data_IF_409068927138
#
_entry.id   IF_409068927138
#
_cell.length_a   1.000
_cell.length_b   1.000
_cell.length_c   1.000
_cell.angle_alpha   90.00
_cell.angle_beta   90.00
_cell.angle_gamma   90.00
#
_symmetry.space_group_name_H-M   'P 1'
#
loop_
_entity.id
_entity.type
_entity.pdbx_description
1 polymer ?
#
# COMPACT_ATOMS: atom_id res chain seq x y z
N UNK A 1 5.00 20.15 18.64
CA UNK A 1 5.28 19.61 17.05
C UNK A 1 5.67 18.25 17.37
N UNK A 2 5.00 16.98 17.09
CA UNK A 2 5.64 15.58 16.56
C UNK A 2 6.83 15.52 16.20
N UNK A 3 7.62 14.93 16.12
CA UNK A 3 8.72 14.30 15.13
C UNK A 3 8.23 12.69 14.96
N UNK A 4 8.38 12.58 13.71
CA UNK A 4 8.23 11.12 13.59
C UNK A 4 9.33 10.31 12.27
N UNK A 5 10.31 9.97 13.34
CA UNK A 5 11.13 8.92 12.19
C UNK A 5 10.76 8.37 11.13
N UNK A 6 11.17 8.39 9.91
CA UNK A 6 10.97 7.42 8.71
C UNK A 6 11.74 6.69 7.64
N UNK A 7 11.44 5.31 7.56
CA UNK A 7 12.91 4.56 6.88
C UNK A 7 12.32 4.66 5.70
N UNK A 8 12.99 4.92 4.50
CA UNK A 8 12.52 4.98 3.14
C UNK A 8 13.91 5.10 2.35
N UNK A 9 13.33 3.82 1.39
CA UNK A 9 14.09 3.24 0.04
C UNK A 9 15.01 4.65 -0.42
N UNK A 10 16.17 4.29 -0.76
CA UNK A 10 17.20 5.27 -1.05
C UNK A 10 16.78 6.48 -2.36
N UNK A 11 15.75 5.01 -3.20
CA UNK A 11 15.62 5.79 -4.24
C UNK A 11 14.15 6.95 -4.44
N UNK A 12 13.47 6.07 -3.38
CA UNK A 12 12.53 7.15 -3.07
C UNK A 12 12.49 8.39 -2.59
N UNK A 13 13.80 8.51 -1.55
CA UNK A 13 14.50 9.31 -1.13
C UNK A 13 15.12 10.53 -1.65
N UNK A 14 15.53 10.26 -2.92
CA UNK A 14 16.21 10.91 -4.17
C UNK A 14 14.75 11.41 -5.22
N UNK A 15 14.37 10.87 -5.10
CA UNK A 15 12.59 11.13 -6.00
C UNK A 15 11.95 12.41 -5.21
N UNK A 16 11.66 11.94 -3.77
CA UNK A 16 11.18 13.22 -3.07
C UNK A 16 12.05 14.63 -2.99
N UNK A 17 13.22 14.50 -2.80
CA UNK A 17 14.37 15.50 -2.90
C UNK A 17 14.14 16.05 -4.41
N UNK A 18 13.88 15.74 -5.58
CA UNK A 18 13.68 16.21 -6.94
C UNK A 18 12.62 16.88 -6.61
N UNK A 19 11.30 16.62 -6.45
CA UNK A 19 10.04 17.01 -6.30
C UNK A 19 10.20 18.58 -4.95
N UNK A 20 11.50 18.39 -4.12
CA UNK A 20 11.54 20.04 -3.14
C UNK A 20 12.14 21.21 -4.01
N UNK A 21 10.78 21.50 -4.43
CA UNK A 21 10.74 23.21 -4.96
C UNK A 21 11.90 24.39 -3.41
N UNK A 22 12.61 25.58 -4.67
CA UNK A 22 12.82 25.99 -3.03
C UNK A 22 12.12 26.54 -2.20
N UNK A 23 10.91 26.88 -2.13
CA UNK A 23 10.10 27.24 -1.55
C UNK A 23 8.91 25.94 -0.59
N UNK A 24 9.01 24.88 -1.23
CA UNK A 24 8.60 24.09 0.26
C UNK A 24 9.42 23.48 1.17
N UNK A 25 8.87 23.25 1.98
CA UNK A 25 9.47 22.10 2.90
C UNK A 25 9.74 20.40 2.85
N UNK A 26 10.53 19.43 2.71
CA UNK A 26 10.29 18.50 2.64
C UNK A 26 8.78 17.67 3.78
N UNK A 27 8.29 18.17 4.40
CA UNK A 27 6.95 17.68 5.22
C UNK A 27 6.05 17.91 4.44
N UNK A 28 5.80 19.60 3.51
CA UNK A 28 4.77 20.13 2.72
C UNK A 28 5.20 18.96 1.27
N UNK A 29 6.15 18.39 1.10
CA UNK A 29 6.18 17.43 -0.01
C UNK A 29 5.37 16.24 0.35
N UNK A 30 5.82 15.81 1.30
CA UNK A 30 4.72 14.57 1.65
C UNK A 30 3.46 14.88 1.88
N UNK A 31 3.00 15.80 2.44
CA UNK A 31 1.37 16.22 2.58
C UNK A 31 1.14 16.05 1.27
N UNK A 32 1.78 16.79 0.47
CA UNK A 32 0.94 17.06 -1.16
C UNK A 32 0.70 15.60 -1.78
N UNK A 33 1.38 14.50 -1.38
CA UNK A 33 0.76 13.05 -1.88
C UNK A 33 -0.28 12.50 -0.72
N UNK A 34 -0.48 13.23 0.07
CA UNK A 34 -1.64 12.24 0.99
C UNK A 34 -3.21 13.26 0.87
N UNK A 35 -2.89 14.60 -0.25
CA UNK A 35 -4.20 14.85 -1.05
C UNK A 35 -4.62 14.03 -1.77
N UNK A 36 -4.38 13.75 -2.70
CA UNK A 36 -4.76 12.78 -4.10
C UNK A 36 -5.16 11.57 -3.85
N UNK A 37 -5.33 10.73 -2.87
CA UNK A 37 -5.68 9.27 -2.69
C UNK A 37 -6.04 8.50 -1.79
N UNK A 38 -7.09 9.58 -0.95
CA UNK A 38 -7.92 8.98 0.23
C UNK A 38 -8.78 8.18 -0.03
N UNK A 39 -8.62 7.91 -1.08
CA UNK A 39 -9.70 6.53 -2.02
C UNK A 39 -8.83 5.39 -1.41
N UNK A 40 -8.11 5.39 -2.03
CA UNK A 40 -6.72 4.37 -2.37
C UNK A 40 -6.25 3.53 -0.97
N UNK A 41 -6.14 4.22 -0.10
CA UNK A 41 -5.74 4.16 1.05
C UNK A 41 -6.77 3.47 2.23
N UNK A 42 -8.32 3.98 1.59
CA UNK A 42 -9.34 3.43 2.65
C UNK A 42 -9.86 1.74 1.68
N UNK A 43 -9.44 1.76 0.55
CA UNK A 43 -9.63 -0.01 0.37
C UNK A 43 -8.27 -0.42 0.61
N UNK A 44 -7.03 -0.11 0.72
CA UNK A 44 -6.32 -0.75 1.21
C UNK A 44 -6.72 -1.61 2.98
N UNK A 45 -7.43 -0.39 3.56
CA UNK A 45 -7.77 -0.82 4.98
C UNK A 45 -9.23 -2.12 4.69
N UNK A 46 -9.51 -2.43 3.53
CA UNK A 46 -10.63 -3.28 3.67
C UNK A 46 -9.98 -4.20 2.81
N UNK A 47 -8.79 -4.60 2.24
CA UNK A 47 -7.70 -5.21 1.71
C UNK A 47 -7.25 -6.07 3.16
N UNK A 48 -7.06 -5.51 4.10
CA UNK A 48 -6.05 -5.77 5.35
C UNK A 48 -7.44 -6.68 6.40
N UNK A 49 -8.65 -6.00 6.55
CA UNK A 49 -9.69 -6.87 7.17
C UNK A 49 -10.27 -7.83 6.68
N UNK A 50 -10.04 -8.73 5.24
CA UNK A 50 -10.05 -9.58 4.41
C UNK A 50 -9.59 -10.48 4.79
N UNK A 51 -9.84 -11.33 5.93
CA UNK A 51 -9.03 -12.26 5.95
C UNK A 51 -8.49 -13.65 4.68
N UNK A 52 -7.72 -13.40 4.61
CA UNK A 52 -6.73 -14.01 3.44
C UNK A 52 -6.42 -15.43 3.83
N UNK A 53 -6.22 -15.83 4.91
CA UNK A 53 -6.84 -17.17 4.93
C UNK A 53 -7.62 -17.74 4.68
N UNK A 54 -8.87 -17.48 4.65
CA UNK A 54 -10.23 -18.15 4.67
C UNK A 54 -10.26 -17.92 3.15
N UNK A 55 -9.43 -17.05 2.39
CA UNK A 55 -9.45 -16.90 0.67
C UNK A 55 -8.56 -17.97 0.52
N UNK A 56 -7.37 -18.14 0.87
CA UNK A 56 -6.51 -19.20 0.65
C UNK A 56 -7.23 -20.73 0.38
N UNK A 57 -7.57 -21.31 1.75
CA UNK A 57 -8.86 -22.15 1.83
C UNK A 57 -9.40 -22.63 0.81
N UNK A 58 -9.98 -21.62 0.45
CA UNK A 58 -11.61 -21.42 -0.37
C UNK A 58 -10.93 -21.89 -2.06
N UNK A 59 -10.03 -21.20 -1.89
CA UNK A 59 -9.15 -21.24 -3.37
C UNK A 59 -8.68 -22.69 -3.20
N UNK A 60 -7.80 -23.06 -2.41
CA UNK A 60 -7.33 -24.42 -2.58
C UNK A 60 -8.14 -25.86 -2.21
N UNK A 61 -9.59 -25.64 -1.97
CA UNK A 61 -10.82 -26.35 -1.66
C UNK A 61 -11.27 -26.22 -3.60
N UNK A 62 -11.53 -25.38 -4.00
CA UNK A 62 -11.90 -25.15 -5.43
C UNK A 62 -10.93 -25.76 -6.14
N UNK A 63 -9.44 -25.47 -6.32
CA UNK A 63 -8.75 -26.27 -6.75
C UNK A 63 -9.22 -27.70 -6.68
N UNK A 64 -8.47 -28.37 -5.62
CA UNK A 64 -8.51 -29.52 -5.62
C UNK A 64 -9.96 -30.30 -6.02
N UNK A 65 -11.56 -29.87 -5.88
CA UNK A 65 -12.99 -30.09 -6.73
C UNK A 65 -12.61 -30.01 -8.08
N UNK A 66 -11.65 -29.08 -8.65
CA UNK A 66 -11.62 -28.70 -10.35
C UNK A 66 -10.42 -29.98 -10.78
N UNK A 67 -9.66 -30.33 -10.30
CA UNK A 67 -8.79 -31.43 -10.55
C UNK A 67 -9.30 -32.52 -10.26
N UNK A 68 -10.17 -32.91 -9.07
CA UNK A 68 -10.86 -34.30 -9.30
C UNK A 68 -12.13 -34.46 -10.38
N UNK A 69 -12.80 -33.16 -11.21
CA UNK A 69 -13.30 -33.16 -12.31
C UNK A 69 -12.96 -33.58 -13.43
N UNK A 70 -11.53 -33.16 -13.56
CA UNK A 70 -10.80 -33.35 -14.73
C UNK A 70 -9.71 -34.96 -14.92
N UNK A 71 -9.86 -35.66 -13.74
CA UNK A 71 -9.62 -36.73 -13.90
C UNK A 71 -11.01 -38.01 -14.16
#
# INVERSE_FOLDING_TARGET
MVNINISIKQEAYKFLKTLKTKNKSFSDVILSFKSEDDSIMRFFGVLKDKDWEETDQARKELRDSWDERLK
#
